data_IF_008570361734
#
_entry.id   IF_008570361734
#
_cell.length_a   1.000
_cell.length_b   1.000
_cell.length_c   1.000
_cell.angle_alpha   90.00
_cell.angle_beta   90.00
_cell.angle_gamma   90.00
#
_symmetry.space_group_name_H-M   'P 1'
#
loop_
_entity.id
_entity.type
_entity.pdbx_description
1 polymer ?
#
# COMPACT_ATOMS: atom_id res chain seq x y z
N UNK A 1 5.34 -8.98 -7.48
CA UNK A 1 5.38 -7.39 -7.18
C UNK A 1 4.65 -7.19 -5.98
N UNK A 2 5.45 -5.74 -5.66
CA UNK A 2 4.79 -5.12 -4.53
C UNK A 2 4.86 -3.96 -5.30
N UNK A 3 3.63 -3.25 -4.44
CA UNK A 3 3.32 -1.87 -4.83
C UNK A 3 3.23 -1.40 -3.37
N UNK A 4 3.51 -0.05 -2.91
CA UNK A 4 3.21 0.29 -1.44
C UNK A 4 3.28 1.82 -2.10
N UNK A 5 2.08 2.26 -1.34
CA UNK A 5 1.51 3.95 -1.06
C UNK A 5 1.83 4.40 -0.44
N UNK A 6 3.25 5.20 -0.18
CA UNK A 6 3.81 6.00 0.51
C UNK A 6 3.26 7.24 1.19
N UNK A 7 2.69 7.46 2.39
CA UNK A 7 1.95 8.85 2.48
C UNK A 7 2.75 8.88 4.06
N UNK A 8 2.48 10.26 4.35
CA UNK A 8 3.33 10.83 5.65
C UNK A 8 2.06 10.60 6.72
N UNK A 9 2.18 11.13 8.16
CA UNK A 9 1.00 10.60 9.36
C UNK A 9 -0.22 10.64 8.70
N UNK A 10 -0.26 12.02 8.28
CA UNK A 10 -1.78 12.68 7.74
C UNK A 10 -2.37 12.61 6.56
N UNK A 11 -1.48 11.92 5.59
CA UNK A 11 -1.89 11.89 4.08
C UNK A 11 -2.83 10.69 4.05
N UNK A 12 -4.02 11.27 2.80
CA UNK A 12 -5.06 10.61 2.78
C UNK A 12 -4.45 10.20 1.48
N UNK A 13 -5.36 8.91 1.07
CA UNK A 13 -5.30 8.19 -0.15
C UNK A 13 -6.34 9.20 -1.49
N UNK A 14 -5.62 9.07 -2.63
CA UNK A 14 -6.74 9.98 -3.81
C UNK A 14 -7.98 9.11 -3.74
N UNK A 15 -8.47 9.56 -4.70
CA UNK A 15 -9.95 8.72 -4.86
C UNK A 15 -9.20 7.35 -6.07
N UNK A 16 -8.20 8.29 -6.90
CA UNK A 16 -7.99 7.00 -8.16
C UNK A 16 -6.93 5.88 -7.25
N UNK A 17 -6.38 6.59 -6.08
CA UNK A 17 -5.45 5.75 -5.63
C UNK A 17 -6.55 4.32 -4.93
N UNK A 18 -7.67 4.89 -4.58
CA UNK A 18 -8.25 3.67 -3.75
C UNK A 18 -8.80 2.91 -4.85
N UNK A 19 -9.72 3.56 -6.15
CA UNK A 19 -9.31 2.60 -7.19
C UNK A 19 -8.81 1.98 -7.75
N UNK A 20 -7.49 2.26 -7.35
CA UNK A 20 -6.37 1.76 -8.29
C UNK A 20 -6.18 0.22 -6.93
N UNK A 21 -6.07 0.46 -5.75
CA UNK A 21 -6.46 -0.65 -4.89
C UNK A 21 -7.42 -1.68 -4.62
N UNK A 22 -8.49 -1.18 -5.21
CA UNK A 22 -9.85 -2.13 -5.74
C UNK A 22 -9.54 -3.20 -6.54
N UNK A 23 -8.72 -2.42 -7.65
CA UNK A 23 -8.97 -3.19 -9.31
C UNK A 23 -7.35 -4.01 -9.21
N UNK A 24 -6.63 -3.69 -8.30
CA UNK A 24 -5.36 -4.30 -8.05
C UNK A 24 -5.47 -5.99 -7.18
N UNK A 25 -6.35 -5.86 -6.42
CA UNK A 25 -6.80 -6.66 -5.63
C UNK A 25 -6.70 -8.17 -6.26
N UNK A 26 -7.32 -8.13 -7.63
CA UNK A 26 -7.46 -9.19 -8.34
C UNK A 26 -6.14 -10.01 -8.63
N UNK A 27 -5.08 -9.65 -8.63
CA UNK A 27 -3.85 -9.58 -9.14
C UNK A 27 -2.64 -10.24 -7.74
N UNK A 28 -1.61 -11.22 -8.13
CA UNK A 28 -1.31 -11.78 -7.01
C UNK A 28 -0.10 -11.15 -6.94
N UNK A 29 -0.16 -9.85 -6.49
CA UNK A 29 0.71 -8.77 -5.74
C UNK A 29 0.37 -8.35 -4.30
N UNK A 30 1.59 -7.91 -3.46
CA UNK A 30 1.33 -7.37 -2.46
C UNK A 30 0.75 -5.83 -2.80
N UNK A 31 0.02 -5.29 -1.64
CA UNK A 31 -0.37 -4.24 -2.08
C UNK A 31 -0.92 -3.60 -0.50
N UNK A 32 -0.17 -2.37 0.12
CA UNK A 32 -0.47 -1.43 0.94
C UNK A 32 -0.15 -0.45 1.25
N UNK A 33 -0.60 0.57 2.15
CA UNK A 33 -0.43 1.85 2.54
C UNK A 33 0.47 2.06 3.76
N UNK A 34 2.03 2.81 3.42
CA UNK A 34 2.61 2.40 4.56
C UNK A 34 2.90 4.37 4.50
N UNK A 35 3.26 4.11 6.07
CA UNK A 35 3.37 5.82 6.58
C UNK A 35 4.86 5.88 7.51
N UNK A 36 5.44 4.53 7.27
CA UNK A 36 6.90 4.32 8.36
C UNK A 36 7.61 3.02 7.47
N UNK A 37 8.75 2.61 7.73
CA UNK A 37 9.07 1.73 7.19
C UNK A 37 8.83 0.56 8.49
N UNK A 38 8.07 0.46 9.12
CA UNK A 38 7.67 -0.99 9.95
C UNK A 38 6.25 -0.89 9.55
N UNK A 39 5.85 -0.60 9.03
CA UNK A 39 4.26 -0.76 8.00
C UNK A 39 4.52 -0.99 6.74
N UNK A 40 6.01 -0.92 6.04
CA UNK A 40 6.51 -1.28 4.43
C UNK A 40 6.56 -2.26 4.93
N UNK A 41 7.27 -3.24 6.25
CA UNK A 41 8.24 -4.41 6.57
C UNK A 41 6.83 -5.70 6.55
N UNK A 42 5.93 -5.06 7.27
CA UNK A 42 4.65 -5.78 7.54
C UNK A 42 3.86 -5.92 6.07
N UNK A 43 3.62 -5.64 5.44
CA UNK A 43 2.71 -5.68 3.94
C UNK A 43 4.35 -6.15 3.05
N UNK A 44 5.02 -6.34 3.40
CA UNK A 44 6.38 -7.21 2.13
C UNK A 44 6.70 -8.67 2.72
N UNK A 45 6.00 -8.99 4.08
CA UNK A 45 5.90 -10.06 5.23
C UNK A 45 7.60 -10.03 5.88
N UNK A 46 8.14 -9.09 6.02
CA UNK A 46 9.55 -9.10 6.61
C UNK A 46 9.27 -8.90 8.33
N UNK A 47 9.81 -10.04 8.78
CA UNK A 47 10.13 -10.52 10.14
C UNK A 47 11.04 -9.22 10.50
#
# INVERSE_FOLDING_TARGET
MILIEVKNERGKLRDDQKRFAKFIKQYPVLYGVCRSVDDALKIIGGK
#
